data_IF_964697358677
#
_entry.id   IF_964697358677
#
_cell.length_a   1.000
_cell.length_b   1.000
_cell.length_c   1.000
_cell.angle_alpha   90.00
_cell.angle_beta   90.00
_cell.angle_gamma   90.00
#
_symmetry.space_group_name_H-M   'P 1'
#
loop_
_entity.id
_entity.type
_entity.pdbx_description
1 polymer ?
#
# COMPACT_ATOMS: atom_id res chain seq x y z
N UNK A 1 27.20 -2.01 -2.89
CA UNK A 1 26.02 -1.76 -4.52
C UNK A 1 24.64 -2.07 -4.28
N UNK A 2 23.91 -0.94 -4.75
CA UNK A 2 22.35 -1.02 -5.08
C UNK A 2 21.86 -2.20 -5.96
N UNK A 3 21.62 -3.31 -5.62
CA UNK A 3 21.08 -4.58 -6.61
C UNK A 3 20.03 -4.26 -7.25
N UNK A 4 19.11 -3.25 -6.67
CA UNK A 4 18.17 -2.83 -7.18
C UNK A 4 17.88 -2.13 -8.36
N UNK A 5 18.68 -0.99 -8.08
CA UNK A 5 18.88 0.09 -9.15
C UNK A 5 19.57 -0.63 -10.63
N UNK A 6 20.30 -1.51 -10.45
CA UNK A 6 20.62 -2.10 -11.75
C UNK A 6 19.75 -2.77 -12.36
N UNK A 7 18.74 -3.28 -11.90
CA UNK A 7 18.16 -4.07 -12.69
C UNK A 7 16.82 -3.85 -13.90
N UNK A 8 16.99 -3.92 -14.59
CA UNK A 8 15.81 -3.03 -16.00
C UNK A 8 14.12 -3.46 -15.38
N UNK A 9 13.67 -2.15 -15.44
CA UNK A 9 12.24 -2.75 -15.45
C UNK A 9 11.36 -3.01 -17.03
N UNK A 10 10.84 -4.37 -17.06
CA UNK A 10 10.24 -4.50 -18.04
C UNK A 10 8.97 -3.92 -18.41
N UNK A 11 8.60 -3.57 -19.47
CA UNK A 11 7.36 -2.44 -19.81
C UNK A 11 6.74 -3.11 -20.69
N UNK A 12 5.23 -3.95 -19.93
CA UNK A 12 4.70 -4.85 -20.49
C UNK A 12 3.58 -3.98 -21.84
N UNK A 13 3.55 -4.77 -23.06
CA UNK A 13 3.35 -4.12 -24.44
C UNK A 13 1.89 -3.15 -24.33
N UNK A 14 0.99 -3.39 -22.72
CA UNK A 14 -0.14 -3.04 -22.62
C UNK A 14 -0.02 -1.33 -22.13
N UNK A 15 1.68 -1.28 -22.02
CA UNK A 15 2.20 0.03 -20.88
C UNK A 15 2.65 1.04 -21.71
N UNK A 16 2.59 2.20 -22.04
CA UNK A 16 3.60 3.22 -22.72
C UNK A 16 3.57 4.06 -21.53
N UNK A 17 5.31 4.04 -21.54
CA UNK A 17 5.97 5.21 -20.95
C UNK A 17 6.54 6.20 -21.59
N UNK A 18 6.64 7.71 -21.25
CA UNK A 18 7.04 8.61 -21.78
C UNK A 18 8.13 9.47 -21.02
N UNK A 19 9.30 9.44 -21.50
CA UNK A 19 10.67 9.85 -20.26
C UNK A 19 10.44 11.15 -21.05
N UNK A 20 10.61 12.21 -20.02
CA UNK A 20 10.64 13.43 -19.99
C UNK A 20 11.81 13.88 -19.09
N UNK A 21 12.81 15.16 -19.40
CA UNK A 21 13.83 15.39 -18.47
C UNK A 21 13.01 15.93 -17.22
N UNK A 22 13.57 15.33 -15.62
CA UNK A 22 12.97 15.06 -14.43
C UNK A 22 11.35 14.67 -14.54
N UNK A 23 11.15 13.58 -15.29
CA UNK A 23 9.29 13.52 -15.13
C UNK A 23 9.36 12.64 -15.67
N UNK A 24 8.74 11.31 -15.41
CA UNK A 24 8.01 10.13 -15.79
C UNK A 24 6.48 10.00 -15.79
N UNK A 25 6.04 9.75 -17.58
CA UNK A 25 4.72 9.81 -17.10
C UNK A 25 4.14 8.04 -17.66
N UNK A 26 3.30 7.20 -17.01
CA UNK A 26 3.12 5.91 -17.60
C UNK A 26 1.74 5.74 -17.69
N UNK A 27 1.06 5.59 -18.63
CA UNK A 27 -0.22 5.36 -19.18
C UNK A 27 -0.43 3.53 -19.61
N UNK A 28 -1.26 3.47 -18.45
CA UNK A 28 -1.86 1.94 -19.03
C UNK A 28 -3.32 1.60 -18.67
N UNK A 29 -3.81 -0.03 -18.78
CA UNK A 29 -5.31 0.20 -18.83
C UNK A 29 -5.77 0.65 -17.88
N UNK A 30 -5.48 0.73 -16.91
CA UNK A 30 -6.04 1.08 -15.25
C UNK A 30 -6.06 2.59 -14.98
N UNK A 31 -5.28 3.10 -15.67
CA UNK A 31 -5.21 5.00 -15.68
C UNK A 31 -3.87 5.26 -15.83
N UNK A 32 -3.31 6.33 -15.59
CA UNK A 32 -2.14 7.67 -15.68
C UNK A 32 -1.27 7.65 -14.69
N UNK A 33 -0.15 7.76 -14.59
CA UNK A 33 0.88 7.94 -13.62
C UNK A 33 1.31 8.65 -13.84
N UNK A 34 2.21 10.21 -13.09
CA UNK A 34 3.27 10.89 -13.44
C UNK A 34 3.75 11.31 -12.42
N UNK A 35 5.25 11.38 -12.44
CA UNK A 35 5.88 11.44 -11.36
C UNK A 35 7.26 12.28 -11.57
N UNK A 36 7.38 13.28 -10.99
CA UNK A 36 8.96 14.44 -11.04
C UNK A 36 9.98 13.34 -10.38
N UNK A 37 11.24 12.99 -10.90
CA UNK A 37 12.28 12.30 -10.97
C UNK A 37 13.55 13.60 -10.10
N UNK A 38 14.32 13.20 -9.47
CA UNK A 38 15.48 13.87 -9.66
C UNK A 38 16.39 13.80 -10.49
N UNK A 39 16.58 14.95 -11.20
CA UNK A 39 17.34 15.09 -12.26
C UNK A 39 18.83 14.65 -12.37
N UNK A 40 19.29 14.04 -11.27
CA UNK A 40 20.85 13.44 -11.37
C UNK A 40 20.77 12.21 -11.89
N UNK A 41 19.50 11.58 -12.15
CA UNK A 41 19.21 9.88 -12.40
C UNK A 41 18.59 10.53 -13.86
N UNK A 42 19.25 9.46 -15.20
CA UNK A 42 18.64 9.55 -16.04
C UNK A 42 18.01 8.53 -16.39
N UNK A 43 17.11 8.03 -16.81
CA UNK A 43 16.37 6.95 -17.33
C UNK A 43 16.55 7.05 -19.04
N UNK A 44 16.61 5.75 -19.64
CA UNK A 44 16.68 5.17 -20.98
C UNK A 44 15.29 4.60 -21.26
N UNK A 45 14.98 4.34 -22.17
CA UNK A 45 14.17 3.21 -22.71
C UNK A 45 14.68 2.58 -23.94
N UNK A 46 15.05 1.57 -23.77
CA UNK A 46 15.93 0.34 -24.87
C UNK A 46 14.97 -0.91 -24.84
N UNK A 47 14.64 -1.60 -26.22
CA UNK A 47 13.76 -2.35 -26.43
C UNK A 47 12.90 -2.90 -25.40
N UNK A 48 11.70 -1.97 -25.41
CA UNK A 48 10.88 -2.40 -24.20
C UNK A 48 11.22 -2.64 -22.73
N UNK A 49 12.62 -1.78 -22.52
CA UNK A 49 12.94 -2.42 -21.16
C UNK A 49 13.53 -0.56 -20.73
N UNK A 50 13.28 -0.40 -18.99
CA UNK A 50 13.97 0.61 -18.48
C UNK A 50 14.63 0.92 -17.87
N UNK A 51 16.44 1.26 -18.20
CA UNK A 51 17.79 1.46 -17.74
C UNK A 51 17.41 2.50 -16.99
N UNK A 52 18.39 2.53 -16.04
CA UNK A 52 18.47 3.63 -14.97
C UNK A 52 20.01 4.31 -14.65
N UNK A 53 20.49 4.91 -14.88
CA UNK A 53 21.70 4.88 -14.67
C UNK A 53 21.90 6.61 -14.05
N UNK A 54 23.25 6.57 -12.65
CA UNK A 54 24.07 7.47 -12.09
C UNK A 54 24.98 7.94 -12.46
N UNK A 55 25.54 9.11 -12.02
CA UNK A 55 26.69 10.00 -12.47
C UNK A 55 27.47 9.57 -12.09
N UNK A 56 27.61 8.77 -10.65
CA UNK A 56 28.57 8.50 -9.67
C UNK A 56 28.33 7.32 -8.52
N UNK A 57 28.91 6.84 -7.98
CA UNK A 57 28.81 6.09 -7.22
C UNK A 57 28.74 6.44 -5.93
N UNK A 58 28.88 7.59 -5.39
CA UNK A 58 28.37 8.31 -4.26
C UNK A 58 27.20 7.88 -3.97
N UNK A 59 26.88 7.89 -2.58
CA UNK A 59 26.10 7.09 -1.53
C UNK A 59 24.69 7.99 -1.76
N UNK A 60 24.59 9.18 -1.65
CA UNK A 60 23.58 9.77 -2.47
C UNK A 60 22.87 9.16 -4.03
N UNK A 61 23.82 8.99 -4.73
CA UNK A 61 22.93 8.63 -5.80
C UNK A 61 22.98 6.90 -5.98
N UNK A 62 23.60 6.33 -5.62
CA UNK A 62 22.83 5.01 -5.20
C UNK A 62 21.80 5.07 -4.48
N UNK A 63 21.31 5.89 -3.68
CA UNK A 63 20.44 5.57 -2.88
C UNK A 63 18.93 5.93 -3.95
N UNK A 64 19.61 7.38 -4.37
CA UNK A 64 18.11 7.54 -5.32
C UNK A 64 18.05 6.83 -6.82
N UNK A 65 18.98 5.98 -7.09
CA UNK A 65 19.11 5.17 -7.96
C UNK A 65 18.09 4.01 -8.11
N UNK A 66 18.21 3.20 -6.67
CA UNK A 66 17.07 2.44 -6.13
C UNK A 66 15.96 3.15 -6.08
N UNK A 67 15.14 3.90 -5.28
CA UNK A 67 14.46 4.76 -5.10
C UNK A 67 14.06 5.35 -6.41
N UNK A 68 14.37 5.58 -7.35
CA UNK A 68 13.70 5.86 -8.82
C UNK A 68 13.41 5.01 -9.35
N UNK A 69 13.93 3.93 -9.25
CA UNK A 69 14.05 2.69 -9.78
C UNK A 69 12.68 1.95 -9.16
N UNK A 70 12.61 2.02 -8.21
CA UNK A 70 11.51 1.01 -7.42
C UNK A 70 10.23 1.64 -7.62
N UNK A 71 10.38 3.61 -7.16
CA UNK A 71 8.92 3.77 -7.84
C UNK A 71 8.61 4.04 -9.22
N UNK A 72 9.37 4.02 -10.21
CA UNK A 72 9.14 3.81 -11.64
C UNK A 72 8.68 2.11 -11.75
N UNK A 73 8.96 1.60 -11.19
CA UNK A 73 8.50 0.10 -11.42
C UNK A 73 7.21 -0.14 -10.49
N UNK A 74 6.93 0.39 -9.40
CA UNK A 74 5.33 0.66 -8.89
C UNK A 74 4.56 1.04 -9.80
N UNK A 75 5.09 1.91 -10.20
CA UNK A 75 3.95 2.63 -11.56
C UNK A 75 3.71 1.87 -12.88
N UNK A 76 4.45 1.30 -13.10
CA UNK A 76 4.57 0.19 -14.27
C UNK A 76 3.40 -0.80 -14.06
N UNK A 77 3.51 -1.60 -12.34
CA UNK A 77 2.97 -2.28 -12.30
C UNK A 77 1.38 -1.79 -11.54
N UNK A 78 1.48 -0.31 -11.14
CA UNK A 78 0.21 0.43 -10.95
C UNK A 78 -0.58 0.01 -11.97
N UNK A 79 -0.62 1.01 -13.33
CA UNK A 79 -1.03 1.07 -14.04
C UNK A 79 -1.68 -0.21 -14.91
N UNK A 80 -0.74 -1.16 -15.08
CA UNK A 80 -1.03 -2.56 -15.55
C UNK A 80 -1.71 -3.52 -14.86
N UNK A 81 -1.72 -3.71 -13.61
CA UNK A 81 -2.71 -4.45 -12.39
C UNK A 81 -3.16 -4.26 -11.46
N UNK A 82 -2.60 -3.12 -10.91
CA UNK A 82 -2.98 -2.06 -9.70
C UNK A 82 -2.66 -2.61 -8.32
N UNK A 83 -2.73 -2.35 -7.36
CA UNK A 83 -2.45 -2.83 -6.23
C UNK A 83 -3.82 -2.59 -5.33
N UNK A 84 -3.86 -3.78 -4.60
CA UNK A 84 -5.47 -3.96 -3.86
C UNK A 84 -4.21 -4.40 -2.44
N UNK A 85 -5.10 -3.92 -1.44
CA UNK A 85 -5.05 -4.10 0.23
C UNK A 85 -5.83 -4.91 1.04
N UNK A 86 -6.22 -6.18 1.67
CA UNK A 86 -7.00 -6.60 1.91
C UNK A 86 -6.98 -5.97 3.80
N UNK A 87 -8.30 -5.70 4.20
CA UNK A 87 -8.06 -5.56 5.90
C UNK A 87 -9.11 -6.52 6.84
N UNK A 88 -9.05 -6.55 7.64
CA UNK A 88 -10.14 -6.89 8.03
C UNK A 88 -10.41 -6.39 9.79
N UNK A 89 -12.12 -6.78 9.82
CA UNK A 89 -12.37 -6.25 11.43
C UNK A 89 -12.68 -7.52 12.18
N UNK A 90 -11.88 -7.02 13.29
CA UNK A 90 -11.53 -8.24 14.31
C UNK A 90 -12.36 -7.88 15.45
N UNK A 91 -13.60 -8.19 16.12
CA UNK A 91 -14.03 -8.13 17.41
C UNK A 91 -15.33 -8.02 16.87
N UNK A 92 -16.76 -8.16 18.42
CA UNK A 92 -17.87 -8.69 18.25
C UNK A 92 -18.60 -7.24 18.32
N UNK A 93 -19.74 -6.70 17.25
CA UNK A 93 -20.02 -6.08 16.79
C UNK A 93 -19.68 -4.76 15.58
N UNK A 94 -18.28 -4.73 15.71
CA UNK A 94 -17.56 -4.66 14.33
C UNK A 94 -18.27 -4.81 12.94
N UNK A 95 -18.34 -3.58 12.09
CA UNK A 95 -19.09 -3.86 10.91
C UNK A 95 -17.96 -2.99 9.94
N UNK A 96 -17.84 -2.97 8.71
CA UNK A 96 -17.93 -2.35 7.48
C UNK A 96 -19.28 -2.42 6.35
N UNK A 97 -19.43 -0.99 6.33
CA UNK A 97 -20.54 -1.22 5.00
C UNK A 97 -20.47 -0.05 4.25
N UNK A 98 -20.31 0.03 2.61
CA UNK A 98 -20.52 0.48 1.87
C UNK A 98 -21.95 1.22 2.39
N UNK A 99 -21.45 2.53 1.88
CA UNK A 99 -22.96 3.57 0.97
C UNK A 99 -22.48 4.67 0.47
N UNK A 100 -22.70 4.19 -1.19
CA UNK A 100 -22.28 5.13 -1.86
C UNK A 100 -20.88 4.88 -2.24
N UNK A 101 -20.35 6.16 -2.45
CA UNK A 101 -18.76 5.86 -2.43
C UNK A 101 -18.13 5.99 -1.23
N UNK A 102 -18.92 6.27 -0.26
CA UNK A 102 -17.89 6.15 1.34
C UNK A 102 -18.06 5.19 1.99
N UNK A 103 -17.44 4.83 3.01
CA UNK A 103 -17.35 3.50 3.65
C UNK A 103 -17.94 3.88 5.27
N UNK A 104 -18.59 2.92 5.63
CA UNK A 104 -18.72 3.24 6.80
C UNK A 104 -18.59 2.50 7.48
N UNK A 105 -17.95 2.80 8.75
CA UNK A 105 -17.15 1.32 9.72
C UNK A 105 -17.98 1.96 11.63
N UNK A 106 -18.23 0.39 11.79
CA UNK A 106 -18.61 0.50 13.28
C UNK A 106 -17.73 -0.27 14.05
N UNK A 107 -16.99 0.57 14.91
CA UNK A 107 -15.82 0.20 15.48
C UNK A 107 -16.04 0.27 17.01
N UNK A 108 -17.40 0.23 17.27
CA UNK A 108 -17.14 -0.11 18.90
C UNK A 108 -17.01 1.83 19.19
N UNK A 109 -17.32 2.26 18.46
CA UNK A 109 -17.25 3.74 19.04
C UNK A 109 -18.89 4.75 19.19
N UNK A 110 -19.41 5.25 20.15
CA UNK A 110 -20.50 5.85 20.30
C UNK A 110 -21.67 6.22 18.71
N UNK A 111 -20.58 6.81 18.03
CA UNK A 111 -20.86 6.99 16.31
C UNK A 111 -20.05 6.02 15.58
N UNK A 112 -20.72 6.05 14.45
CA UNK A 112 -20.12 5.50 13.04
C UNK A 112 -19.20 6.27 12.64
N UNK A 113 -17.82 5.50 12.09
CA UNK A 113 -17.05 6.42 11.65
C UNK A 113 -17.48 6.30 10.18
N UNK A 114 -17.61 7.42 9.02
CA UNK A 114 -17.96 7.52 7.93
C UNK A 114 -16.28 7.62 7.14
N UNK A 115 -16.08 7.21 6.20
CA UNK A 115 -14.49 7.24 5.90
C UNK A 115 -14.70 7.53 3.96
N UNK A 116 -14.61 8.81 3.79
CA UNK A 116 -14.81 9.03 2.30
C UNK A 116 -13.06 8.72 1.68
N UNK A 117 -13.04 7.67 0.88
CA UNK A 117 -11.59 7.49 0.15
C UNK A 117 -11.68 8.82 -0.81
N UNK A 118 -9.92 8.85 -1.09
CA UNK A 118 -9.86 9.99 -1.86
C UNK A 118 -9.57 9.55 -3.38
N UNK A 119 -9.43 10.61 -3.77
CA UNK A 119 -9.68 10.17 -5.88
C UNK A 119 -8.25 8.97 -6.19
N UNK A 120 -8.92 8.14 -6.99
CA UNK A 120 -7.82 6.99 -7.62
C UNK A 120 -7.98 6.08 -6.44
N UNK A 121 -8.66 5.63 -5.43
CA UNK A 121 -9.25 4.64 -4.58
C UNK A 121 -10.04 4.39 -4.74
N UNK A 122 -10.55 2.78 -4.83
CA UNK A 122 -11.89 2.32 -4.74
C UNK A 122 -11.48 1.26 -2.81
N UNK A 123 -12.77 1.25 -2.43
CA UNK A 123 -12.72 0.46 -1.67
C UNK A 123 -14.27 -0.43 -1.61
N UNK A 124 -13.76 -2.01 -1.79
CA UNK A 124 -14.96 -3.15 -1.81
C UNK A 124 -15.15 -3.56 -0.86
N UNK A 125 -16.52 -3.77 -0.36
CA UNK A 125 -16.28 -4.27 0.95
C UNK A 125 -17.15 -5.75 0.40
N UNK A 126 -16.26 -6.92 1.01
CA UNK A 126 -16.70 -8.00 0.53
C UNK A 126 -17.77 -8.57 1.65
N UNK A 127 -17.51 -8.59 2.30
CA UNK A 127 -18.31 -9.00 3.97
C UNK A 127 -18.42 -7.76 4.79
N UNK A 128 -19.40 -7.99 5.89
CA UNK A 128 -19.36 -7.15 6.89
C UNK A 128 -17.74 -6.29 8.02
N UNK A 129 -16.98 -7.70 7.69
CA UNK A 129 -15.43 -7.88 8.20
C UNK A 129 -14.58 -7.94 7.43
N UNK A 130 -14.48 -8.02 6.17
CA UNK A 130 -13.70 -7.45 5.15
C UNK A 130 -13.93 -7.23 3.86
N UNK A 131 -12.68 -5.96 3.70
CA UNK A 131 -12.94 -5.30 2.65
C UNK A 131 -11.17 -5.37 2.16
N UNK A 132 -11.31 -4.52 0.88
CA UNK A 132 -10.07 -4.35 -0.03
C UNK A 132 -10.29 -2.47 -0.07
N UNK A 133 -8.89 -2.24 -0.40
CA UNK A 133 -8.56 -0.97 -0.65
C UNK A 133 -7.92 -1.11 -1.76
N UNK A 134 -8.16 -0.40 -3.06
CA UNK A 134 -7.85 -0.87 -4.41
C UNK A 134 -6.95 0.49 -5.41
N UNK A 135 -6.12 0.48 -6.07
CA UNK A 135 -6.47 1.38 -6.39
C UNK A 135 -4.94 1.81 -7.62
N UNK A 136 -4.32 2.69 -8.03
CA UNK A 136 -3.36 2.51 -9.25
C UNK A 136 -1.80 3.12 -8.84
N UNK A 137 -2.16 3.83 -7.87
CA UNK A 137 -0.61 4.52 -6.99
C UNK A 137 -0.41 3.62 -5.49
N UNK A 138 0.28 2.89 -5.72
CA UNK A 138 0.87 2.27 -4.19
C UNK A 138 1.03 2.63 -3.07
N UNK A 139 1.26 4.08 -3.10
CA UNK A 139 1.43 4.94 -1.96
C UNK A 139 0.43 5.30 -1.12
N UNK A 140 -0.93 5.76 -2.40
CA UNK A 140 -2.16 6.36 -1.65
C UNK A 140 -2.74 5.26 -1.22
N UNK A 141 -3.07 3.91 -2.02
CA UNK A 141 -3.37 2.38 -1.36
C UNK A 141 -2.86 2.03 0.05
N UNK A 142 -1.59 2.35 0.29
CA UNK A 142 -0.89 2.50 1.33
C UNK A 142 -1.47 2.71 2.76
N UNK A 143 -0.96 4.57 2.40
CA UNK A 143 -1.91 5.24 2.95
C UNK A 143 -2.84 5.40 3.62
N UNK A 144 -4.14 5.17 2.52
CA UNK A 144 -5.49 5.02 2.82
C UNK A 144 -5.68 3.75 3.91
N UNK A 145 -5.17 2.50 3.20
CA UNK A 145 -5.29 1.04 4.29
C UNK A 145 -4.24 1.50 5.63
N UNK A 146 -3.37 2.05 6.05
CA UNK A 146 -2.74 2.69 6.64
C UNK A 146 -3.50 3.39 8.17
N UNK A 147 -4.45 4.62 7.64
CA UNK A 147 -5.63 5.45 7.75
C UNK A 147 -6.73 4.23 8.40
N UNK A 148 -6.95 4.08 7.33
CA UNK A 148 -8.06 2.69 8.01
C UNK A 148 -7.79 2.13 9.13
N UNK A 149 -6.57 1.76 9.29
CA UNK A 149 -6.23 0.52 10.30
C UNK A 149 -6.17 1.66 11.56
N UNK A 150 -5.74 2.97 11.07
CA UNK A 150 -5.46 3.62 12.24
C UNK A 150 -6.75 4.11 13.29
N UNK A 151 -7.66 3.72 12.64
CA UNK A 151 -9.48 4.29 13.28
C UNK A 151 -9.18 3.50 14.26
N UNK A 152 -8.48 2.43 14.70
CA UNK A 152 -8.99 1.17 15.37
C UNK A 152 -8.01 0.62 15.38
N UNK A 153 -6.57 0.62 15.33
CA UNK A 153 -5.53 0.00 15.68
C UNK A 153 -5.66 -2.20 16.57
N UNK A 154 -5.14 -2.93 15.95
CA UNK A 154 -5.84 -4.16 17.12
C UNK A 154 -5.04 -4.16 18.52
N UNK A 155 -5.86 -4.18 18.99
CA UNK A 155 -5.29 -4.45 20.73
C UNK A 155 -4.35 -5.68 21.10
N UNK A 156 -3.24 -5.90 22.02
CA UNK A 156 -2.67 -6.40 22.42
C UNK A 156 -3.35 -7.70 23.12
N UNK A 157 -4.43 -7.70 23.33
CA UNK A 157 -5.29 -8.82 24.24
C UNK A 157 -5.40 -9.45 23.43
N UNK A 158 -6.69 -9.04 22.69
CA UNK A 158 -8.26 -9.88 22.12
C UNK A 158 -7.56 -9.93 20.63
N UNK A 159 -6.79 -8.83 20.14
CA UNK A 159 -6.62 -8.76 18.76
C UNK A 159 -8.08 -7.96 18.22
N UNK A 160 -8.79 -6.81 18.88
CA UNK A 160 -9.92 -6.26 18.54
C UNK A 160 -9.45 -5.56 17.57
N UNK A 161 -9.93 -5.22 16.67
CA UNK A 161 -9.45 -3.45 15.85
C UNK A 161 -9.31 -3.67 13.96
N UNK A 162 -8.72 -2.85 13.42
CA UNK A 162 -8.66 -2.86 11.94
C UNK A 162 -7.51 -3.36 11.71
N UNK A 163 -7.37 -4.27 10.89
CA UNK A 163 -5.95 -5.32 10.67
C UNK A 163 -5.77 -5.51 9.22
N UNK A 164 -4.67 -5.58 8.96
CA UNK A 164 -4.63 -6.54 7.53
C UNK A 164 -4.36 -7.69 7.75
N UNK A 165 -5.39 -8.05 6.21
CA UNK A 165 -5.66 -9.66 5.95
C UNK A 165 -4.05 -10.60 6.22
N UNK A 166 -4.56 -11.24 7.65
CA UNK A 166 -3.21 -12.43 8.28
C UNK A 166 -2.25 -11.21 8.38
N UNK A 167 -2.15 -10.31 9.24
CA UNK A 167 -1.20 -9.77 10.34
C UNK A 167 -1.55 -10.35 11.41
N UNK A 168 -0.29 -11.13 11.94
CA UNK A 168 -0.24 -11.64 13.25
C UNK A 168 0.44 -10.40 14.27
N UNK A 169 -0.50 -10.55 15.06
CA UNK A 169 -0.36 -9.66 16.55
C UNK A 169 0.63 -10.32 17.78
N UNK A 170 1.36 -9.48 17.71
CA UNK A 170 2.04 -9.71 18.76
C UNK A 170 1.18 -9.72 20.39
N UNK A 171 0.22 -10.61 20.66
CA UNK A 171 -0.30 -10.72 21.85
C UNK A 171 0.41 -10.97 23.23
N UNK A 172 0.00 -9.74 24.50
CA UNK A 172 0.54 -9.55 25.55
C UNK A 172 -0.61 -11.10 26.19
N UNK A 173 0.05 -11.47 27.14
CA UNK A 173 -0.63 -12.20 28.21
C UNK A 173 -1.23 -11.79 29.11
N UNK A 174 -2.96 -11.49 29.31
CA UNK A 174 -3.57 -10.90 30.53
C UNK A 174 -3.17 -11.12 31.81
N UNK A 175 -3.47 -10.92 32.79
CA UNK A 175 -3.25 -10.91 34.04
C UNK A 175 -3.56 -12.38 34.10
N UNK A 176 -2.41 -13.16 34.70
CA UNK A 176 -2.47 -14.61 35.40
C UNK A 176 -3.38 -14.22 36.50
N UNK A 177 -4.72 -15.00 36.24
CA UNK A 177 -5.68 -14.93 37.48
C UNK A 177 -5.35 -16.03 38.44
N UNK A 178 -4.59 -15.19 40.02
CA UNK A 178 -4.27 -15.87 41.06
C UNK A 178 -5.19 -16.51 41.15
N UNK A 179 -4.87 -18.17 40.46
CA UNK A 179 -5.95 -19.59 40.94
C UNK A 179 -5.78 -20.52 40.65
N UNK A 180 -4.25 -21.02 40.19
CA UNK A 180 -3.92 -22.40 40.06
C UNK A 180 -3.10 -22.55 41.04
N UNK A 181 -3.52 -22.41 42.35
CA UNK A 181 -2.46 -23.42 43.62
C UNK A 181 -2.78 -24.91 42.78
N UNK A 182 -1.55 -25.45 42.53
CA UNK A 182 -0.76 -26.60 42.38
C UNK A 182 -1.45 -27.45 43.77
N UNK A 183 -2.45 -28.29 43.67
CA UNK A 183 -2.81 -29.45 44.44
C UNK A 183 -1.87 -30.62 44.18
N UNK A 184 -1.17 -30.77 45.27
CA UNK A 184 0.71 -31.83 44.67
C UNK A 184 -0.61 -32.91 45.02
#
# INVERSE_FOLDING_TARGET
MSRVGKLPITVPDKVKVTVSPGRVKVEGPKGQLERTLPTEISVKQTDGQLVFERPSDDYKHRALHGLVRSLVANMVEGVDKGFTKHLELVGVGYRVAKQGDDVVLSLGYSHPIKFKPPQGISIDVQDQTHFAVSGIAIEDVGQVAANLRKLRPPEPYKGKGVMYRGERIRRKAGKAGKGAKATA
#
